data_IF_576618435072
#
_entry.id   IF_576618435072
#
_cell.length_a   1.000
_cell.length_b   1.000
_cell.length_c   1.000
_cell.angle_alpha   90.00
_cell.angle_beta   90.00
_cell.angle_gamma   90.00
#
_symmetry.space_group_name_H-M   'P 1'
#
loop_
_entity.id
_entity.type
_entity.pdbx_description
1 polymer ?
#
# COMPACT_ATOMS: atom_id res chain seq x y z
N UNK A 1 25.20 2.41 -15.17
CA UNK A 1 25.02 1.58 -13.57
C UNK A 1 25.00 1.91 -12.41
N UNK A 2 24.27 2.10 -11.52
CA UNK A 2 23.58 2.46 -10.22
C UNK A 2 23.85 1.48 -8.97
N UNK A 3 24.56 1.98 -7.89
CA UNK A 3 24.88 1.45 -6.88
C UNK A 3 23.38 0.64 -6.44
N UNK A 4 23.13 -0.80 -6.79
CA UNK A 4 21.79 -1.48 -5.18
C UNK A 4 22.35 -1.93 -3.99
N UNK A 5 23.21 -1.23 -3.31
CA UNK A 5 24.07 -1.97 -2.02
C UNK A 5 23.10 -1.75 -0.71
N UNK A 6 22.16 -1.06 -0.79
CA UNK A 6 21.35 -0.48 0.66
C UNK A 6 19.91 -1.54 1.27
N UNK A 7 20.15 -2.57 0.47
CA UNK A 7 18.66 -3.53 0.55
C UNK A 7 18.70 -5.01 1.18
N UNK A 8 20.07 -5.26 1.70
CA UNK A 8 20.22 -6.77 1.41
C UNK A 8 19.98 -7.39 2.31
N UNK A 9 18.74 -6.95 3.30
CA UNK A 9 18.29 -7.91 4.70
C UNK A 9 17.14 -8.31 4.83
N UNK A 10 15.73 -7.74 3.70
CA UNK A 10 14.84 -8.49 4.04
C UNK A 10 14.27 -10.25 3.52
N UNK A 11 15.66 -10.90 3.67
CA UNK A 11 15.40 -12.40 4.29
C UNK A 11 15.60 -12.48 5.86
N UNK A 12 15.92 -11.82 6.51
CA UNK A 12 15.83 -11.47 7.77
C UNK A 12 14.74 -11.19 8.78
N UNK A 13 13.87 -10.39 7.83
CA UNK A 13 12.71 -9.75 8.22
C UNK A 13 11.78 -10.69 8.75
N UNK A 14 11.64 -11.11 10.15
CA UNK A 14 10.34 -12.09 10.72
C UNK A 14 9.13 -11.04 10.04
N UNK A 15 8.10 -12.33 9.08
CA UNK A 15 6.84 -11.94 8.89
C UNK A 15 5.69 -12.46 9.37
N UNK A 16 4.67 -12.27 10.51
CA UNK A 16 3.71 -12.71 10.30
C UNK A 16 2.18 -12.49 9.92
N UNK A 17 1.63 -13.08 9.53
CA UNK A 17 0.55 -13.53 8.87
C UNK A 17 -1.01 -14.03 9.82
N UNK A 18 -2.03 -13.17 10.28
CA UNK A 18 -2.81 -13.55 11.07
C UNK A 18 -3.58 -13.09 10.76
N UNK A 19 -4.51 -13.82 10.03
CA UNK A 19 -5.84 -13.80 9.50
C UNK A 19 -7.08 -14.76 10.36
N UNK A 20 -8.50 -14.17 10.62
CA UNK A 20 -9.38 -14.42 11.29
C UNK A 20 -10.15 -15.76 9.46
N UNK A 21 -9.66 -17.14 9.83
CA UNK A 21 -10.17 -18.35 8.73
C UNK A 21 -11.82 -18.06 8.63
N UNK A 22 -12.41 -17.49 9.45
CA UNK A 22 -14.19 -17.47 9.34
C UNK A 22 -14.47 -16.07 8.12
N UNK A 23 -13.34 -15.16 8.10
CA UNK A 23 -13.89 -14.16 7.32
C UNK A 23 -14.76 -14.38 6.04
N UNK A 24 -15.55 -13.46 5.58
CA UNK A 24 -16.13 -13.61 4.23
C UNK A 24 -16.02 -12.03 3.89
N UNK A 25 -15.41 -11.79 2.35
CA UNK A 25 -16.21 -10.39 2.15
C UNK A 25 -15.87 -10.20 0.81
N UNK A 26 -16.51 -8.95 0.12
CA UNK A 26 -15.82 -8.85 -1.22
C UNK A 26 -15.53 -7.73 -1.00
N UNK A 27 -14.73 -7.46 -2.16
CA UNK A 27 -13.40 -6.12 -2.42
C UNK A 27 -13.54 -6.15 -3.38
N UNK A 28 -12.64 -4.66 -4.10
CA UNK A 28 -12.45 -4.10 -5.30
C UNK A 28 -10.89 -4.50 -5.63
N UNK A 29 -10.60 -5.30 -6.09
CA UNK A 29 -9.31 -6.82 -6.34
C UNK A 29 -8.28 -5.43 -6.12
N UNK A 30 -8.28 -4.59 -6.95
CA UNK A 30 -7.30 -3.33 -7.48
C UNK A 30 -7.38 -2.56 -6.02
N UNK A 31 -8.16 -1.82 -5.35
CA UNK A 31 -7.47 -0.85 -4.53
C UNK A 31 -7.31 -1.97 -3.72
N UNK A 32 -7.71 -3.36 -3.14
CA UNK A 32 -7.41 -3.95 -1.94
C UNK A 32 -5.86 -4.25 -2.07
N UNK A 33 -5.57 -4.92 -3.13
CA UNK A 33 -4.09 -5.04 -3.99
C UNK A 33 -3.09 -4.01 -3.69
N UNK A 34 -3.47 -2.85 -3.59
CA UNK A 34 -2.87 -1.30 -4.28
C UNK A 34 -2.68 -1.00 -2.21
N UNK A 35 -3.64 -0.96 -1.57
CA UNK A 35 -3.47 -1.08 0.23
C UNK A 35 -2.74 -1.85 0.33
N UNK A 36 -2.44 -3.10 0.43
CA UNK A 36 -1.89 -3.96 0.94
C UNK A 36 -0.08 -4.08 0.20
N UNK A 37 -0.29 -3.42 -1.41
CA UNK A 37 1.20 -3.41 -1.65
C UNK A 37 2.04 -2.38 -0.78
N UNK A 38 1.28 -1.09 -0.60
CA UNK A 38 1.96 0.28 0.08
C UNK A 38 2.09 -0.06 1.27
N UNK A 39 1.36 -0.60 1.99
CA UNK A 39 1.20 -0.85 3.48
C UNK A 39 2.99 -2.15 4.04
N UNK A 40 2.66 -2.81 2.93
CA UNK A 40 3.50 -4.06 3.35
C UNK A 40 5.12 -3.90 2.94
N UNK A 41 5.25 -2.45 1.30
CA UNK A 41 6.35 -2.26 0.94
C UNK A 41 7.06 -1.02 2.18
N UNK A 42 5.94 -0.02 2.96
CA UNK A 42 6.32 0.94 3.63
C UNK A 42 7.00 -0.15 4.29
N UNK A 43 5.98 -1.02 5.41
CA UNK A 43 6.61 -1.55 6.41
C UNK A 43 8.03 -2.14 6.28
N UNK A 44 8.34 -2.96 5.00
CA UNK A 44 9.56 -3.20 4.83
C UNK A 44 11.15 -2.51 4.33
N UNK A 45 10.14 -1.30 3.63
CA UNK A 45 11.16 0.08 3.30
C UNK A 45 11.99 0.65 4.86
N UNK A 46 10.83 0.77 5.37
CA UNK A 46 11.24 1.41 6.76
C UNK A 46 12.04 0.57 8.18
N UNK A 47 12.18 -0.80 8.00
CA UNK A 47 13.05 -1.59 8.64
C UNK A 47 14.26 -0.56 9.23
N UNK A 48 13.99 -1.03 10.84
CA UNK A 48 15.20 -0.63 11.72
C UNK A 48 16.35 -1.76 11.35
N UNK A 49 17.24 -1.23 10.87
CA UNK A 49 18.69 -2.55 10.94
C UNK A 49 19.36 -2.16 11.74
N UNK A 50 19.23 -1.21 12.65
CA UNK A 50 20.02 -1.58 14.14
C UNK A 50 19.52 -2.33 15.30
N UNK A 51 18.11 -3.27 14.65
CA UNK A 51 17.02 -3.94 15.84
C UNK A 51 17.43 -5.25 15.63
N UNK A 52 18.48 -6.32 16.63
CA UNK A 52 18.74 -7.49 16.60
C UNK A 52 17.16 -8.39 15.43
N UNK A 53 15.89 -7.97 16.04
CA UNK A 53 14.82 -8.75 15.18
C UNK A 53 14.12 -7.64 14.53
N UNK A 54 14.32 -8.07 13.38
CA UNK A 54 13.31 -7.21 11.86
C UNK A 54 12.06 -7.71 12.13
N UNK A 55 10.86 -7.31 12.34
CA UNK A 55 9.48 -7.96 12.70
C UNK A 55 8.40 -7.04 11.60
N UNK A 56 7.54 -7.69 10.73
CA UNK A 56 6.17 -7.35 10.25
C UNK A 56 5.06 -8.23 10.46
N UNK A 57 4.12 -7.47 11.20
CA UNK A 57 3.09 -7.85 11.57
C UNK A 57 1.82 -7.94 10.70
N UNK A 58 1.50 -8.37 9.63
CA UNK A 58 0.00 -8.25 9.09
C UNK A 58 -1.25 -9.44 9.71
N UNK A 59 -2.23 -8.18 10.42
CA UNK A 59 -3.22 -8.74 10.71
C UNK A 59 -4.40 -8.41 10.02
N UNK A 60 -5.83 -9.39 9.74
CA UNK A 60 -6.94 -8.89 9.09
C UNK A 60 -8.25 -9.65 9.61
N UNK A 61 -8.73 -8.69 10.10
CA UNK A 61 -10.42 -9.64 10.87
C UNK A 61 -11.83 -9.21 10.37
N UNK A 62 -13.05 -9.70 10.18
CA UNK A 62 -14.56 -8.72 9.82
C UNK A 62 -14.45 -8.69 11.14
N UNK A 63 -14.98 -7.00 11.17
CA UNK A 63 -15.71 -6.56 12.43
C UNK A 63 -17.16 -5.77 12.07
N UNK A 64 -18.08 -5.97 12.17
CA UNK A 64 -19.51 -4.92 11.96
C UNK A 64 -19.33 -4.94 9.86
N UNK A 65 -19.18 -6.32 9.28
CA UNK A 65 -18.87 -5.97 8.08
C UNK A 65 -18.29 -4.96 7.11
N UNK A 66 -17.23 -5.23 8.09
CA UNK A 66 -16.21 -4.33 7.92
C UNK A 66 -14.46 -4.85 7.91
N UNK A 67 -13.67 -5.09 6.64
CA UNK A 67 -12.14 -5.90 6.79
C UNK A 67 -11.73 -4.71 7.55
N UNK A 68 -11.41 -5.67 8.83
CA UNK A 68 -10.09 -4.53 9.15
C UNK A 68 -8.53 -5.06 8.95
N UNK A 69 -7.77 -4.44 8.07
CA UNK A 69 -6.38 -4.77 8.14
C UNK A 69 -5.36 -3.88 8.90
N UNK A 70 -4.92 -4.81 9.93
CA UNK A 70 -3.97 -4.13 10.34
C UNK A 70 -2.24 -4.14 9.91
N UNK A 71 -0.97 -3.43 9.45
CA UNK A 71 0.33 -3.98 9.09
C UNK A 71 0.93 -3.02 10.41
N UNK A 72 2.05 -3.88 11.17
CA UNK A 72 2.42 -3.16 11.96
C UNK A 72 4.12 -3.55 12.09
N UNK A 73 4.85 -2.87 12.06
CA UNK A 73 6.46 -2.57 11.76
C UNK A 73 7.09 -2.08 12.77
N UNK A 74 8.57 -2.82 13.00
CA UNK A 74 8.93 -2.75 14.05
C UNK A 74 10.24 -1.86 13.23
N UNK A 75 10.08 -0.74 12.68
CA UNK A 75 10.80 0.09 11.88
C UNK A 75 11.34 1.13 12.88
N UNK A 76 12.11 2.07 12.09
CA UNK A 76 12.51 3.14 12.54
C UNK A 76 10.75 4.73 13.14
N UNK A 77 9.97 3.94 12.71
CA UNK A 77 9.03 4.77 12.96
C UNK A 77 8.51 5.73 12.62
N UNK A 78 7.39 6.61 12.50
CA UNK A 78 7.21 8.15 12.35
C UNK A 78 7.09 9.02 13.41
N UNK A 79 7.43 10.34 13.16
CA UNK A 79 7.50 11.47 14.58
C UNK A 79 6.00 11.75 14.21
N UNK A 80 5.20 12.42 15.37
CA UNK A 80 3.73 12.40 15.08
C UNK A 80 3.63 14.02 14.06
N UNK A 81 4.42 14.85 13.68
CA UNK A 81 4.24 15.68 12.69
C UNK A 81 4.76 15.55 11.83
N UNK A 82 5.18 14.39 11.58
CA UNK A 82 5.08 13.56 10.26
C UNK A 82 4.36 12.57 10.06
N UNK A 83 3.51 12.09 10.78
CA UNK A 83 2.10 11.20 10.87
C UNK A 83 0.41 12.04 10.46
N UNK A 84 0.57 13.17 10.84
CA UNK A 84 -0.29 14.15 10.68
C UNK A 84 -0.46 14.80 8.76
N UNK A 85 1.18 14.68 8.20
CA UNK A 85 1.19 14.73 6.97
C UNK A 85 1.18 13.80 6.61
N UNK A 86 1.53 12.62 6.76
CA UNK A 86 1.89 11.19 5.91
C UNK A 86 1.00 10.79 4.50
N UNK A 87 0.03 11.43 4.82
CA UNK A 87 -0.91 11.36 3.70
C UNK A 87 -1.52 11.93 2.42
N UNK A 88 -0.25 13.32 2.51
CA UNK A 88 -0.36 14.17 1.98
C UNK A 88 0.77 14.13 0.79
N UNK A 89 0.09 14.01 -0.67
CA UNK A 89 0.60 13.65 -1.84
C UNK A 89 2.32 14.11 -1.63
N UNK A 90 2.96 13.76 -2.54
CA UNK A 90 4.33 14.20 -2.46
C UNK A 90 4.97 14.19 -1.39
N UNK A 91 4.39 14.38 0.18
CA UNK A 91 5.11 14.54 1.37
C UNK A 91 5.83 12.90 1.29
N UNK A 92 7.11 13.51 2.13
CA UNK A 92 8.34 12.81 2.47
C UNK A 92 8.93 12.82 4.20
N UNK A 93 8.45 11.81 4.84
CA UNK A 93 9.18 12.30 6.20
C UNK A 93 10.63 12.00 6.21
N UNK A 94 11.09 11.61 5.37
CA UNK A 94 12.46 11.52 5.01
C UNK A 94 13.17 11.86 3.83
N UNK A 95 14.57 12.72 3.71
CA UNK A 95 14.86 12.39 2.37
C UNK A 95 15.71 11.18 2.32
N UNK A 96 15.70 10.17 2.33
CA UNK A 96 16.76 9.12 2.77
C UNK A 96 15.29 8.08 1.90
N UNK A 97 14.42 8.38 1.33
CA UNK A 97 14.04 7.28 0.91
C UNK A 97 13.35 7.31 -0.40
N UNK A 98 13.75 6.36 -1.32
CA UNK A 98 13.53 6.35 -2.98
C UNK A 98 12.43 6.20 -3.30
N UNK A 99 11.24 7.36 -3.22
CA UNK A 99 10.33 7.06 -3.54
C UNK A 99 9.20 8.45 -3.08
N UNK A 100 8.28 8.52 -4.17
CA UNK A 100 7.41 10.22 -4.75
C UNK A 100 6.55 10.35 -3.90
N UNK A 101 6.44 9.96 -2.75
CA UNK A 101 5.88 10.16 -1.04
C UNK A 101 3.96 9.92 -2.02
N UNK A 102 3.58 9.42 -2.97
CA UNK A 102 2.76 9.15 -3.04
C UNK A 102 1.61 7.44 -2.45
N UNK A 103 2.65 6.72 -2.09
CA UNK A 103 2.10 5.61 -1.68
C UNK A 103 1.32 5.96 -0.59
N UNK A 104 1.02 6.13 0.24
CA UNK A 104 0.09 6.97 1.73
C UNK A 104 -1.14 7.34 1.20
N UNK A 105 -1.05 8.52 0.50
CA UNK A 105 -1.84 9.30 -0.65
C UNK A 105 -3.00 7.95 -1.04
N UNK A 106 -2.11 7.53 -2.30
CA UNK A 106 -2.73 6.47 -2.69
C UNK A 106 -3.72 5.44 -2.08
N UNK A 107 -2.90 4.74 -1.25
CA UNK A 107 -3.35 3.85 0.11
C UNK A 107 -4.77 4.53 0.69
N UNK A 108 -4.72 6.10 1.45
CA UNK A 108 -5.62 6.61 1.34
C UNK A 108 -6.75 7.19 0.69
N UNK A 109 -6.94 7.30 -0.71
CA UNK A 109 -7.84 7.14 -1.68
C UNK A 109 -8.53 6.28 -1.78
N UNK A 110 -7.49 5.06 -1.83
CA UNK A 110 -8.44 3.57 -1.51
C UNK A 110 -8.91 3.16 -1.22
N UNK A 111 -9.30 3.29 0.00
CA UNK A 111 -9.51 3.18 1.53
C UNK A 111 -10.89 3.84 1.33
N UNK A 112 -10.71 5.07 1.33
CA UNK A 112 -11.96 5.84 1.54
C UNK A 112 -13.31 5.44 0.10
N UNK A 113 -12.78 5.60 -1.13
CA UNK A 113 -12.99 4.61 -2.40
C UNK A 113 -14.00 3.17 -1.68
N UNK A 114 -13.44 2.00 -1.10
CA UNK A 114 -13.73 1.07 -0.19
C UNK A 114 -14.73 1.53 0.73
N UNK A 115 -15.67 2.74 1.02
CA UNK A 115 -15.97 3.47 1.90
C UNK A 115 -15.23 2.99 3.22
N UNK A 116 -14.19 2.91 3.71
CA UNK A 116 -13.04 2.91 4.34
C UNK A 116 -12.91 4.07 5.34
N UNK A 117 -12.26 3.79 6.41
CA UNK A 117 -11.08 4.87 6.76
C UNK A 117 -9.84 4.26 7.19
N UNK A 118 -8.48 5.21 6.61
CA UNK A 118 -7.16 4.72 7.27
C UNK A 118 -6.82 5.50 8.40
N UNK A 119 -5.84 4.59 9.74
CA UNK A 119 -4.99 5.58 10.39
C UNK A 119 -4.07 4.95 11.06
N UNK A 120 -2.69 5.87 11.21
CA UNK A 120 -1.86 5.73 12.15
C UNK A 120 -1.67 5.58 13.16
N UNK A 121 -1.16 4.32 13.70
CA UNK A 121 -0.85 4.32 15.06
C UNK A 121 0.07 4.28 15.29
N UNK A 122 1.25 4.91 15.76
CA UNK A 122 2.81 4.50 16.44
C UNK A 122 3.42 3.69 15.62
N UNK A 123 3.67 2.54 14.67
CA UNK A 123 4.12 1.59 13.81
C UNK A 123 2.84 1.04 13.36
N UNK A 124 1.90 1.25 13.48
CA UNK A 124 0.83 0.31 12.83
C UNK A 124 0.01 1.39 11.74
N UNK A 125 -0.45 0.77 10.67
CA UNK A 125 -1.04 1.08 9.77
C UNK A 125 -2.62 0.39 10.08
N UNK A 126 -4.17 0.92 10.22
CA UNK A 126 -5.21 0.40 10.14
C UNK A 126 -6.12 1.18 9.15
N UNK A 127 -6.38 -0.12 8.27
CA UNK A 127 -7.25 0.10 7.20
C UNK A 127 -8.66 -0.81 7.56
N UNK A 128 -9.55 0.48 7.62
CA UNK A 128 -11.26 -0.45 8.02
C UNK A 128 -11.63 -0.02 6.55
N UNK A 129 -12.90 -1.38 5.83
CA UNK A 129 -13.45 -1.37 4.23
C UNK A 129 -14.47 -1.65 4.61
N UNK A 130 -15.71 -1.50 3.92
CA UNK A 130 -16.79 -2.03 3.99
C UNK A 130 -16.51 -2.61 3.24
N UNK A 131 -17.69 -3.97 3.43
CA UNK A 131 -18.05 -4.90 2.18
C UNK A 131 -19.17 -4.04 0.92
N UNK A 132 -18.37 -3.31 0.18
CA UNK A 132 -19.88 -2.67 -0.63
C UNK A 132 -18.53 -3.26 -1.80
N UNK A 133 -19.47 -4.23 -2.34
CA UNK A 133 -19.45 -5.13 -4.04
C UNK A 133 -20.63 -4.97 -4.19
N UNK A 134 -21.06 -3.87 -5.42
CA UNK A 134 -21.96 -3.72 -6.62
C UNK A 134 -22.24 -2.41 -6.84
N UNK A 135 -22.46 -2.22 -8.09
CA UNK A 135 -23.00 -0.79 -9.00
C UNK A 135 -21.94 -0.04 -9.61
N UNK A 136 -20.57 -0.54 -9.98
CA UNK A 136 -19.91 0.35 -11.23
C UNK A 136 -19.42 1.71 -10.89
N UNK A 137 -19.92 2.26 -10.28
CA UNK A 137 -19.69 3.76 -9.84
C UNK A 137 -18.11 3.50 -9.30
N UNK A 138 -17.37 2.94 -8.65
CA UNK A 138 -16.18 2.99 -8.25
C UNK A 138 -15.20 2.94 -9.96
N UNK A 139 -15.26 2.28 -10.60
CA UNK A 139 -14.66 2.42 -11.95
C UNK A 139 -14.06 3.85 -12.75
N UNK A 140 -15.30 4.82 -12.35
CA UNK A 140 -15.41 5.95 -13.23
C UNK A 140 -14.44 6.44 -12.43
N UNK A 141 -14.78 6.69 -10.58
CA UNK A 141 -14.39 7.43 -9.52
C UNK A 141 -12.70 6.89 -9.47
N UNK A 142 -12.50 5.46 -9.36
CA UNK A 142 -11.05 5.27 -9.46
C UNK A 142 -10.08 5.70 -11.03
N UNK A 143 -10.86 5.62 -12.42
CA UNK A 143 -10.52 6.43 -13.26
C UNK A 143 -10.41 7.76 -13.33
N UNK A 144 -11.18 8.52 -12.68
CA UNK A 144 -11.04 10.12 -12.09
C UNK A 144 -9.91 10.13 -11.41
N UNK A 145 -9.67 9.55 -10.31
CA UNK A 145 -8.86 10.30 -9.56
C UNK A 145 -7.08 9.90 -9.95
N UNK A 146 -7.09 8.75 -10.94
CA UNK A 146 -5.54 8.13 -11.59
C UNK A 146 -5.52 9.26 -12.43
N UNK A 147 -6.25 9.71 -13.20
CA UNK A 147 -6.34 10.94 -14.10
C UNK A 147 -5.43 12.29 -14.04
N UNK A 148 -6.50 12.41 -12.60
CA UNK A 148 -5.98 13.46 -11.79
C UNK A 148 -4.99 13.33 -11.21
N UNK A 149 -4.16 12.54 -10.55
CA UNK A 149 -3.04 11.99 -10.53
C UNK A 149 -2.03 12.36 -11.46
N UNK A 150 -1.96 11.59 -12.46
CA UNK A 150 -1.50 11.84 -13.82
C UNK A 150 -1.56 13.10 -13.90
N UNK A 151 -2.54 13.88 -14.36
CA UNK A 151 -2.13 15.28 -14.43
C UNK A 151 -1.91 16.11 -13.60
N UNK A 152 -1.54 16.07 -11.87
CA UNK A 152 -1.29 16.78 -11.27
C UNK A 152 0.42 16.14 -10.98
N UNK A 153 1.04 15.11 -11.55
CA UNK A 153 2.56 14.65 -11.48
C UNK A 153 2.47 15.78 -13.24
N UNK A 154 1.96 15.71 -14.18
CA UNK A 154 2.38 16.23 -14.75
C UNK A 154 2.63 17.49 -14.92
N UNK A 155 1.69 18.11 -14.34
CA UNK A 155 1.25 19.92 -13.78
C UNK A 155 2.60 20.45 -12.84
N UNK A 156 3.02 19.81 -12.12
CA UNK A 156 3.73 20.10 -10.37
C UNK A 156 4.45 19.79 -10.67
N UNK A 157 5.34 18.78 -11.28
CA UNK A 157 6.77 18.30 -11.73
C UNK A 157 7.78 19.48 -11.36
N UNK A 158 7.95 20.54 -12.24
CA UNK A 158 8.54 20.97 -11.68
C UNK A 158 8.82 21.93 -10.48
N UNK A 159 7.55 22.21 -9.99
CA UNK A 159 7.32 22.78 -8.19
C UNK A 159 7.72 21.51 -7.45
N UNK A 160 7.68 20.52 -7.74
CA UNK A 160 8.12 19.55 -6.67
C UNK A 160 9.99 18.72 -6.92
N UNK A 161 10.37 18.88 -7.77
CA UNK A 161 11.58 18.74 -8.29
C UNK A 161 11.72 16.90 -8.37
N UNK A 162 11.23 16.72 -8.66
CA UNK A 162 10.82 15.14 -9.10
C UNK A 162 12.16 15.13 -10.13
N UNK A 163 12.83 13.95 -10.16
CA UNK A 163 13.49 13.33 -11.36
C UNK A 163 12.57 12.80 -12.57
N UNK A 164 13.60 13.15 -13.41
CA UNK A 164 12.59 12.24 -15.17
C UNK A 164 12.13 11.03 -14.43
N UNK A 165 13.45 10.06 -14.09
CA UNK A 165 12.92 8.65 -13.49
C UNK A 165 12.21 8.63 -12.75
N UNK A 166 12.28 9.49 -11.40
CA UNK A 166 10.49 9.11 -10.66
C UNK A 166 9.06 9.31 -11.37
N UNK A 167 9.44 10.81 -12.25
CA UNK A 167 8.13 10.51 -13.25
C UNK A 167 7.60 9.80 -13.54
N UNK A 168 8.37 9.23 -14.89
CA UNK A 168 8.27 7.83 -15.99
C UNK A 168 7.77 7.17 -14.81
N UNK A 169 8.69 6.62 -13.66
CA UNK A 169 8.12 5.24 -12.44
C UNK A 169 6.45 5.64 -12.11
N UNK A 170 6.21 6.56 -11.29
CA UNK A 170 5.66 7.22 -11.39
C UNK A 170 3.81 6.64 -12.28
N UNK A 171 4.20 7.43 -13.38
CA UNK A 171 2.85 7.47 -14.65
C UNK A 171 3.15 6.19 -15.21
N UNK A 172 4.42 4.71 -15.13
CA UNK A 172 3.55 3.71 -15.37
C UNK A 172 3.03 2.92 -14.23
N UNK A 173 3.66 3.49 -12.67
CA UNK A 173 2.50 2.63 -11.84
C UNK A 173 1.25 3.61 -11.93
N UNK A 174 0.45 4.41 -12.24
CA UNK A 174 -0.60 5.02 -12.65
C UNK A 174 -1.06 4.27 -13.92
N UNK A 175 -0.59 3.68 -15.09
CA UNK A 175 -0.85 2.77 -16.21
C UNK A 175 -0.93 1.65 -15.65
N UNK A 176 -0.10 1.20 -14.88
CA UNK A 176 -0.55 -0.51 -14.20
C UNK A 176 -1.63 -0.78 -13.61
N UNK A 177 -2.25 0.32 -12.93
CA UNK A 177 -3.32 0.93 -11.99
C UNK A 177 -4.29 1.25 -12.82
N UNK A 178 -4.43 1.37 -14.22
CA UNK A 178 -5.54 1.51 -15.01
C UNK A 178 -5.62 0.02 -15.78
N UNK A 179 -4.82 -0.19 -15.97
CA UNK A 179 -4.68 -1.35 -16.55
C UNK A 179 -5.46 -2.68 -15.61
N UNK A 180 -5.08 -2.59 -14.51
CA UNK A 180 -5.50 -3.56 -13.28
C UNK A 180 -7.23 -3.18 -13.53
N UNK A 181 -7.75 -1.55 -13.72
CA UNK A 181 -8.62 -1.07 -13.39
C UNK A 181 -9.87 -1.81 -14.78
N UNK A 182 -9.10 -1.91 -15.53
CA UNK A 182 -9.76 -1.97 -16.99
C UNK A 182 -10.23 -3.38 -17.24
N UNK A 183 -9.45 -4.44 -16.18
CA UNK A 183 -9.41 -6.13 -16.08
C UNK A 183 -10.44 -6.18 -14.97
N UNK A 184 -10.90 -5.33 -14.47
CA UNK A 184 -11.49 -5.58 -12.93
C UNK A 184 -12.41 -6.78 -12.73
N UNK A 185 -11.89 -7.17 -11.81
CA UNK A 185 -13.06 -8.10 -10.72
C UNK A 185 -13.16 -7.63 -9.83
N UNK A 186 -14.41 -7.59 -9.19
CA UNK A 186 -14.73 -7.83 -7.40
C UNK A 186 -14.05 -9.23 -7.19
N UNK A 187 -13.23 -9.51 -5.92
CA UNK A 187 -12.84 -10.58 -5.35
C UNK A 187 -13.81 -10.50 -4.41
N UNK A 188 -14.10 -12.32 -4.27
CA UNK A 188 -14.71 -12.01 -2.95
C UNK A 188 -13.73 -13.53 -2.41
N UNK A 189 -14.23 -13.34 -0.67
CA UNK A 189 -13.26 -13.86 -0.46
C UNK A 189 -14.54 -15.07 0.57
N UNK A 190 -14.63 -16.26 0.60
CA UNK A 190 -14.69 -16.97 1.46
C UNK A 190 -13.83 -17.43 2.76
N UNK A 191 -14.42 -18.37 3.64
CA UNK A 191 -13.87 -18.76 4.97
C UNK A 191 -12.56 -19.48 4.41
N UNK A 192 -11.30 -19.33 5.30
CA UNK A 192 -10.11 -19.51 4.72
C UNK A 192 -9.17 -19.34 3.47
N UNK A 193 -9.84 -18.91 2.69
CA UNK A 193 -9.21 -18.12 0.87
C UNK A 193 -8.38 -16.87 1.03
N UNK A 194 -8.64 -15.91 2.06
CA UNK A 194 -7.80 -14.64 2.07
C UNK A 194 -6.52 -15.08 3.20
N UNK A 195 -5.89 -15.95 3.86
CA UNK A 195 -5.15 -16.35 4.41
C UNK A 195 -3.91 -16.94 3.53
N UNK A 196 -3.88 -17.43 2.45
CA UNK A 196 -3.25 -17.71 1.53
C UNK A 196 -2.84 -17.08 0.77
N UNK A 197 -4.48 -16.09 0.17
CA UNK A 197 -3.84 -14.97 -0.84
C UNK A 197 -3.00 -13.78 -0.63
N UNK A 198 -3.42 -13.58 0.98
CA UNK A 198 -2.52 -12.73 1.67
C UNK A 198 -0.66 -12.70 1.69
N UNK A 199 -0.81 -13.89 2.36
CA UNK A 199 0.77 -14.50 2.35
C UNK A 199 1.06 -14.66 0.71
N UNK A 200 0.83 -15.21 -0.15
CA UNK A 200 1.31 -15.20 -1.59
C UNK A 200 1.73 -13.76 -1.81
N UNK A 201 0.70 -13.08 -1.88
CA UNK A 201 1.28 -11.39 -2.20
C UNK A 201 2.27 -10.98 -1.28
N UNK A 202 2.35 -11.00 -0.11
CA UNK A 202 3.54 -10.41 1.11
C UNK A 202 4.56 -10.97 0.02
N UNK A 203 4.99 -12.33 0.13
CA UNK A 203 5.61 -13.21 -0.38
C UNK A 203 6.33 -12.28 -2.27
N UNK A 204 5.25 -12.09 -2.64
CA UNK A 204 5.67 -11.73 -4.33
C UNK A 204 6.27 -10.69 -4.03
N UNK A 205 5.49 -9.53 -3.12
CA UNK A 205 6.34 -8.28 -2.73
C UNK A 205 7.91 -8.34 -2.34
N UNK A 206 8.33 -9.22 -0.97
CA UNK A 206 9.53 -9.77 -0.98
C UNK A 206 10.24 -10.10 -2.01
N UNK A 207 9.79 -10.96 -2.87
CA UNK A 207 10.66 -11.25 -4.40
C UNK A 207 10.47 -10.24 -5.36
N UNK A 208 9.74 -9.32 -5.48
CA UNK A 208 9.66 -8.17 -6.78
C UNK A 208 10.66 -7.46 -6.59
N UNK A 209 11.12 -6.74 -5.57
CA UNK A 209 12.32 -5.87 -4.76
C UNK A 209 13.56 -7.05 -5.56
N UNK A 210 13.78 -8.26 -5.81
CA UNK A 210 14.72 -9.35 -5.91
C UNK A 210 15.03 -9.56 -7.32
N UNK A 211 14.23 -8.60 -8.22
CA UNK A 211 14.39 -8.74 -9.60
C UNK A 211 16.20 -8.57 -10.37
N UNK A 212 16.51 -9.26 -11.14
CA UNK A 212 18.33 -9.34 -11.66
C UNK A 212 18.72 -8.19 -11.52
#
# INVERSE_FOLDING_TARGET
>A
MWHLEYLNNYKEVEVVVNVDEDMRFVSDRYRLSVILHNLITNAFRYIDNTKSRKGVAIEASIKEDTLVLVVEDNGIGMKEDVQKRAYEMFFRGTNKSDGAGLGLYITKESVVKLGGTIDMASAASVAGMLKKARDGYWRAESRNLLNGLGKAIDEQFSRWKLTEAERAALLASIKEAEADIAEGRFIEFGPGEFGPWLRERVEAIRRKKHGP
#
